data_IF_172327510112
#
_entry.id   IF_172327510112
#
_cell.length_a   1.000
_cell.length_b   1.000
_cell.length_c   1.000
_cell.angle_alpha   90.00
_cell.angle_beta   90.00
_cell.angle_gamma   90.00
#
_symmetry.space_group_name_H-M   'P 1'
#
loop_
_entity.id
_entity.type
_entity.pdbx_description
1 polymer ?
#
# COMPACT_ATOMS: atom_id res chain seq x y z
N UNK A 1 -18.99 -33.11 77.06
CA UNK A 1 -18.55 -32.69 76.35
C UNK A 1 -17.67 -31.27 76.16
N UNK A 2 -16.34 -31.07 76.55
CA UNK A 2 -15.72 -30.30 76.47
C UNK A 2 -15.24 -29.98 75.36
N UNK A 3 -15.41 -28.93 74.35
CA UNK A 3 -14.73 -28.67 73.12
C UNK A 3 -12.93 -27.87 73.41
N UNK A 4 -12.64 -28.83 73.37
CA UNK A 4 -11.16 -27.91 73.21
C UNK A 4 -11.18 -27.02 72.19
N UNK A 5 -10.94 -25.49 72.28
CA UNK A 5 -10.46 -24.70 71.33
C UNK A 5 -8.74 -24.71 71.00
N UNK A 6 -8.56 -24.95 69.80
CA UNK A 6 -7.30 -24.93 68.97
C UNK A 6 -7.07 -23.68 69.63
N UNK A 7 -5.97 -23.30 69.87
CA UNK A 7 -5.18 -22.04 70.15
C UNK A 7 -4.80 -21.31 68.87
N UNK A 8 -5.48 -20.71 68.07
CA UNK A 8 -5.24 -19.84 67.46
C UNK A 8 -3.72 -18.86 67.20
N UNK A 9 -2.48 -19.60 67.15
CA UNK A 9 -1.24 -19.06 66.58
C UNK A 9 -1.42 -18.05 65.97
N UNK A 10 -1.16 -16.98 66.75
CA UNK A 10 -0.91 -15.38 65.86
C UNK A 10 0.37 -15.84 64.93
N UNK A 11 0.02 -15.19 63.57
CA UNK A 11 0.99 -15.01 62.67
C UNK A 11 2.52 -13.96 63.46
N UNK A 12 3.68 -14.05 63.24
CA UNK A 12 4.51 -13.34 63.43
C UNK A 12 5.11 -12.64 62.49
N UNK A 13 5.54 -11.35 62.99
CA UNK A 13 6.23 -10.26 62.47
C UNK A 13 6.99 -10.60 61.07
N UNK A 14 7.81 -11.38 61.28
CA UNK A 14 8.72 -12.06 60.31
C UNK A 14 8.25 -13.28 59.23
N UNK A 15 6.95 -13.87 59.53
CA UNK A 15 6.36 -14.75 58.86
C UNK A 15 5.38 -13.20 57.52
N UNK A 16 4.82 -12.16 58.31
CA UNK A 16 4.44 -11.67 57.41
C UNK A 16 5.63 -10.52 56.54
N UNK A 17 6.83 -10.24 57.02
CA UNK A 17 8.04 -9.59 56.29
C UNK A 17 8.35 -10.84 54.61
N UNK A 18 8.40 -12.13 55.50
CA UNK A 18 8.66 -13.31 54.50
C UNK A 18 7.34 -12.60 53.06
N UNK A 19 6.20 -12.88 53.74
CA UNK A 19 5.41 -13.10 52.47
C UNK A 19 5.27 -12.13 51.42
N UNK A 20 5.59 -10.70 52.28
CA UNK A 20 5.66 -9.52 51.52
C UNK A 20 6.68 -9.17 50.56
N UNK A 21 7.64 -9.60 51.43
CA UNK A 21 8.79 -9.72 50.18
C UNK A 21 8.45 -10.96 48.90
N UNK A 22 8.11 -11.73 49.37
CA UNK A 22 7.61 -13.24 48.33
C UNK A 22 6.36 -12.47 47.47
N UNK A 23 6.01 -11.84 47.55
CA UNK A 23 4.52 -11.36 46.68
C UNK A 23 5.01 -10.30 46.19
N UNK A 24 6.30 -9.42 46.65
CA UNK A 24 6.68 -8.14 45.59
C UNK A 24 7.32 -8.89 45.10
N UNK A 25 8.38 -10.22 44.81
CA UNK A 25 9.01 -10.72 43.74
C UNK A 25 8.35 -11.30 42.62
N UNK A 26 7.02 -12.12 43.35
CA UNK A 26 5.84 -12.49 42.48
C UNK A 26 5.14 -11.70 41.49
N UNK A 27 4.71 -10.44 41.72
CA UNK A 27 4.65 -8.99 41.57
C UNK A 27 5.21 -8.56 40.13
N UNK A 28 6.44 -8.91 40.26
CA UNK A 28 7.59 -8.37 39.74
C UNK A 28 8.36 -9.00 38.36
N UNK A 29 7.91 -10.34 38.65
CA UNK A 29 7.94 -11.42 37.70
C UNK A 29 6.45 -11.25 36.62
N UNK A 30 5.46 -11.40 37.25
CA UNK A 30 4.11 -11.38 36.33
C UNK A 30 4.25 -10.10 35.50
N UNK A 31 4.57 -8.62 36.06
CA UNK A 31 4.74 -7.28 35.53
C UNK A 31 5.65 -7.56 34.35
N UNK A 32 6.53 -8.02 34.37
CA UNK A 32 7.66 -8.46 33.30
C UNK A 32 7.21 -9.16 32.61
N UNK A 33 6.68 -10.28 32.51
CA UNK A 33 5.54 -11.28 31.67
C UNK A 33 5.16 -10.75 31.18
N UNK A 34 3.84 -9.80 31.59
CA UNK A 34 2.85 -9.46 31.22
C UNK A 34 4.08 -8.35 30.19
N UNK A 35 4.50 -7.50 30.54
CA UNK A 35 5.18 -5.98 29.72
C UNK A 35 5.70 -7.45 28.33
N UNK A 36 6.58 -8.47 28.68
CA UNK A 36 6.97 -9.11 27.50
C UNK A 36 5.81 -9.31 26.12
N UNK A 37 4.69 -10.16 26.74
CA UNK A 37 4.01 -10.70 25.90
C UNK A 37 3.17 -9.38 25.38
N UNK A 38 3.04 -8.46 26.27
CA UNK A 38 2.04 -7.54 25.73
C UNK A 38 2.58 -6.91 24.37
N UNK A 39 4.37 -6.21 24.37
CA UNK A 39 5.52 -6.03 23.54
C UNK A 39 5.66 -7.10 22.13
N UNK A 40 5.40 -8.34 22.64
CA UNK A 40 5.38 -9.26 21.89
C UNK A 40 4.29 -9.32 20.76
N UNK A 41 3.07 -9.14 21.58
CA UNK A 41 1.52 -9.40 20.60
C UNK A 41 1.64 -8.25 19.96
N UNK A 42 1.75 -6.94 20.52
CA UNK A 42 1.70 -5.58 19.50
C UNK A 42 2.85 -5.63 18.52
N UNK A 43 4.02 -6.31 18.44
CA UNK A 43 5.06 -6.43 17.29
C UNK A 43 3.90 -7.39 15.90
N UNK A 44 3.21 -8.25 16.51
CA UNK A 44 2.74 -9.54 16.05
C UNK A 44 1.91 -8.96 14.99
N UNK A 45 1.19 -7.90 15.58
CA UNK A 45 -0.10 -7.07 15.32
C UNK A 45 0.13 -6.60 14.10
N UNK A 46 1.40 -5.73 14.32
CA UNK A 46 1.54 -4.77 13.50
C UNK A 46 2.41 -5.23 12.46
N UNK A 47 3.13 -6.29 12.47
CA UNK A 47 3.09 -6.88 11.24
C UNK A 47 2.36 -7.57 10.09
N UNK A 48 1.53 -8.61 11.11
CA UNK A 48 0.40 -8.48 10.18
C UNK A 48 -0.87 -7.45 9.44
N UNK A 49 -0.75 -6.61 10.31
CA UNK A 49 -1.98 -5.15 9.82
C UNK A 49 -0.58 -4.61 8.30
N UNK A 50 0.67 -4.51 8.39
CA UNK A 50 1.10 -4.16 7.21
C UNK A 50 1.70 -4.82 6.30
N UNK A 51 1.04 -6.19 6.03
CA UNK A 51 1.56 -7.06 5.19
C UNK A 51 0.50 -7.53 4.18
N UNK A 52 -0.65 -7.22 5.81
CA UNK A 52 -1.96 -7.24 5.05
C UNK A 52 -2.31 -5.65 4.36
N UNK A 53 -2.47 -4.97 4.73
CA UNK A 53 -2.63 -3.48 3.38
C UNK A 53 -1.18 -3.54 2.42
N UNK A 54 -0.38 -4.14 2.30
CA UNK A 54 0.49 -3.97 1.11
C UNK A 54 -0.34 -4.98 -0.01
N UNK A 55 -0.54 -6.26 0.58
CA UNK A 55 -1.19 -7.44 -0.24
C UNK A 55 -2.84 -6.62 -0.52
N UNK A 56 -3.30 -5.97 0.16
CA UNK A 56 -4.48 -5.26 -0.68
C UNK A 56 -4.47 -4.09 -1.34
N UNK A 57 -3.06 -3.56 -1.26
CA UNK A 57 -3.28 -2.43 -2.11
C UNK A 57 -2.42 -2.96 -3.78
N UNK A 58 -1.82 -3.98 -3.60
CA UNK A 58 -1.00 -4.72 -4.54
C UNK A 58 -2.56 -5.79 -5.30
N UNK A 59 -3.10 -6.06 -4.51
CA UNK A 59 -4.08 -6.92 -4.95
C UNK A 59 -5.40 -5.78 -5.74
N UNK A 60 -5.76 -5.04 -5.62
CA UNK A 60 -5.82 -3.67 -6.55
C UNK A 60 -5.45 -3.00 -7.80
N UNK A 61 -4.10 -3.12 -7.56
CA UNK A 61 -3.55 -2.76 -8.62
C UNK A 61 -3.57 -3.83 -9.72
N UNK A 62 -3.23 -5.45 -9.12
CA UNK A 62 -3.20 -5.88 -9.86
C UNK A 62 -4.96 -6.50 -11.03
N UNK A 63 -5.77 -6.32 -10.37
CA UNK A 63 -7.41 -6.30 -10.66
C UNK A 63 -7.06 -5.28 -12.17
N UNK A 64 -6.83 -3.96 -11.82
CA UNK A 64 -6.85 -3.01 -12.65
C UNK A 64 -6.33 -3.19 -13.54
N UNK A 65 -4.77 -3.40 -13.64
CA UNK A 65 -3.60 -3.96 -14.80
C UNK A 65 -4.30 -5.07 -15.61
N UNK A 66 -4.96 -5.91 -15.09
CA UNK A 66 -5.23 -6.59 -15.89
C UNK A 66 -6.41 -6.34 -16.91
N UNK A 67 -7.22 -5.15 -16.15
CA UNK A 67 -8.08 -4.49 -17.25
C UNK A 67 -7.78 -3.38 -17.98
N UNK A 68 -6.66 -3.23 -18.14
CA UNK A 68 -5.76 -2.52 -18.93
C UNK A 68 -6.27 -2.55 -20.34
N UNK A 69 -6.45 -1.79 -21.09
CA UNK A 69 -6.85 -1.95 -22.88
C UNK A 69 -8.13 -2.74 -23.51
N UNK A 70 -8.71 -2.86 -21.71
CA UNK A 70 -10.01 -3.84 -22.14
C UNK A 70 -11.10 -2.59 -22.75
N UNK A 71 -11.95 -3.15 -24.05
CA UNK A 71 -12.58 -2.16 -24.76
C UNK A 71 -12.29 -1.04 -24.72
N UNK A 72 -10.88 -0.87 -24.98
CA UNK A 72 -10.24 0.53 -25.79
C UNK A 72 -10.18 1.16 -26.95
N UNK A 73 -10.74 -0.03 -27.83
CA UNK A 73 -11.43 0.70 -28.88
C UNK A 73 -12.33 0.32 -29.61
N UNK A 74 -12.58 1.38 -29.87
CA UNK A 74 -14.11 2.01 -30.35
C UNK A 74 -14.22 3.39 -31.09
N UNK A 75 -14.87 3.19 -32.32
CA UNK A 75 -15.47 3.87 -33.06
C UNK A 75 -15.50 5.33 -32.95
N UNK A 76 -16.06 5.45 -31.42
CA UNK A 76 -16.48 6.64 -30.67
C UNK A 76 -15.56 7.91 -30.52
N UNK A 77 -14.42 6.90 -29.76
CA UNK A 77 -13.52 6.89 -28.96
C UNK A 77 -12.09 6.50 -29.27
N UNK A 78 -11.31 7.43 -30.55
CA UNK A 78 -10.49 6.72 -31.02
C UNK A 78 -8.68 6.69 -30.60
N UNK A 79 -8.28 5.98 -30.67
CA UNK A 79 -7.12 5.98 -30.09
C UNK A 79 -6.30 6.66 -30.70
N UNK A 80 -5.40 7.67 -29.12
CA UNK A 80 -4.73 8.71 -28.65
C UNK A 80 -3.73 8.37 -27.96
N UNK A 81 -2.67 9.47 -28.55
CA UNK A 81 -1.72 9.62 -27.44
C UNK A 81 -1.82 9.45 -26.13
N UNK A 82 -2.66 10.07 -25.59
CA UNK A 82 -3.58 10.45 -24.01
C UNK A 82 -4.15 8.91 -23.63
N UNK A 83 -4.35 7.94 -23.96
CA UNK A 83 -5.05 6.77 -24.08
C UNK A 83 -4.13 5.12 -23.86
N UNK A 84 -2.78 5.77 -23.85
CA UNK A 84 -1.86 4.19 -23.47
C UNK A 84 -2.32 3.39 -22.69
N UNK A 85 -2.43 2.14 -22.70
CA UNK A 85 -3.46 1.32 -22.21
C UNK A 85 -2.39 1.12 -20.66
N UNK A 86 -1.38 0.90 -20.55
CA UNK A 86 -0.88 1.31 -19.48
C UNK A 86 0.90 2.08 -19.37
N UNK A 87 0.76 2.89 -18.81
CA UNK A 87 2.03 4.18 -18.71
C UNK A 87 2.63 3.72 -17.56
N UNK A 88 4.01 3.69 -17.56
CA UNK A 88 4.57 3.55 -16.42
C UNK A 88 5.53 4.31 -16.17
N UNK A 89 5.84 5.88 -15.24
CA UNK A 89 6.64 6.76 -14.73
C UNK A 89 7.25 6.61 -14.02
N UNK A 90 8.88 6.13 -13.65
CA UNK A 90 9.92 5.70 -13.13
C UNK A 90 10.04 6.97 -12.07
N UNK A 91 10.07 7.13 -10.64
CA UNK A 91 10.93 7.64 -10.10
C UNK A 91 11.69 8.19 -10.23
N UNK A 92 12.43 8.67 -9.67
CA UNK A 92 13.79 9.66 -9.99
C UNK A 92 14.50 9.92 -8.70
N UNK A 93 16.22 9.13 -8.61
CA UNK A 93 16.59 9.45 -7.28
C UNK A 93 16.68 9.07 -6.14
N UNK A 94 17.52 8.67 -5.11
CA UNK A 94 17.64 8.17 -4.13
C UNK A 94 16.92 8.53 -2.84
N UNK A 95 15.98 7.74 -2.41
CA UNK A 95 15.06 8.32 -1.82
C UNK A 95 13.41 9.27 -1.91
N UNK A 96 13.48 9.78 -3.26
CA UNK A 96 12.66 9.60 -3.87
C UNK A 96 11.69 8.99 -4.92
N UNK A 97 11.88 7.88 -5.27
CA UNK A 97 11.74 6.91 -5.80
C UNK A 97 10.36 5.64 -5.53
N UNK A 98 9.26 6.77 -5.68
CA UNK A 98 8.15 5.56 -6.16
C UNK A 98 7.77 6.04 -7.60
N UNK A 99 7.33 4.61 -8.31
CA UNK A 99 6.99 4.77 -9.57
C UNK A 99 5.44 5.34 -9.15
N UNK A 100 5.26 6.01 -10.50
CA UNK A 100 3.78 6.30 -11.18
C UNK A 100 3.09 5.56 -12.29
N UNK A 101 1.94 4.81 -12.04
CA UNK A 101 1.31 3.79 -13.27
C UNK A 101 0.32 4.58 -13.30
N UNK A 102 -0.24 4.95 -14.84
CA UNK A 102 -1.72 5.13 -15.16
C UNK A 102 -1.97 3.80 -16.06
N UNK A 103 -3.24 3.45 -16.20
CA UNK A 103 -3.83 2.63 -16.75
C UNK A 103 -4.93 3.03 -16.90
N UNK A 104 -5.69 2.72 -18.62
CA UNK A 104 -6.65 2.35 -19.32
C UNK A 104 -7.39 1.99 -19.46
N UNK A 105 -8.72 2.06 -19.49
CA UNK A 105 -9.79 0.57 -19.91
C UNK A 105 -11.13 1.50 -20.24
N UNK A 106 -10.95 0.79 -21.23
CA UNK A 106 -12.92 1.05 -21.46
C UNK A 106 -14.04 0.60 -20.42
N UNK A 107 -15.25 1.47 -20.39
CA UNK A 107 -16.20 0.94 -19.65
C UNK A 107 -17.66 0.89 -20.55
N UNK A 108 -18.47 0.33 -20.03
CA UNK A 108 -20.08 0.41 -20.94
C UNK A 108 -21.02 0.70 -19.67
N UNK A 109 -21.45 2.10 -20.12
CA UNK A 109 -22.43 2.42 -19.31
C UNK A 109 -23.98 1.96 -20.08
N UNK A 110 -25.01 1.85 -19.28
CA UNK A 110 -26.01 1.36 -19.44
C UNK A 110 -27.51 2.31 -19.03
N UNK A 111 -27.85 3.03 -19.71
CA UNK A 111 -28.74 4.37 -19.66
C UNK A 111 -30.41 3.44 -19.94
N UNK A 112 -30.87 2.97 -19.05
CA UNK A 112 -32.38 2.49 -18.91
C UNK A 112 -33.54 3.69 -19.56
N UNK A 113 -33.32 4.89 -19.42
CA UNK A 113 -34.13 6.00 -19.87
C UNK A 113 -34.03 6.49 -21.19
N UNK A 114 -32.94 5.85 -21.66
CA UNK A 114 -32.54 6.12 -23.04
C UNK A 114 -33.16 5.67 -24.37
N UNK A 115 -33.64 6.22 -25.72
CA UNK A 115 -34.17 5.00 -26.64
C UNK A 115 -33.20 4.04 -26.82
N UNK A 116 -33.74 2.83 -27.27
CA UNK A 116 -33.27 1.45 -27.77
C UNK A 116 -31.79 1.45 -28.28
N UNK A 117 -31.69 2.69 -29.48
CA UNK A 117 -30.14 2.56 -30.01
C UNK A 117 -29.28 3.49 -28.99
N UNK A 118 -29.31 4.29 -27.96
CA UNK A 118 -28.27 4.89 -27.04
C UNK A 118 -28.05 4.26 -25.75
N UNK A 119 -29.23 3.19 -25.29
CA UNK A 119 -28.78 2.63 -24.03
C UNK A 119 -27.31 2.44 -23.94
N UNK A 120 -26.16 2.07 -24.44
CA UNK A 120 -25.10 1.96 -24.37
C UNK A 120 -24.30 3.22 -24.71
N UNK A 121 -23.40 3.53 -23.66
CA UNK A 121 -22.33 4.55 -23.78
C UNK A 121 -21.24 3.90 -23.81
N UNK A 122 -20.39 3.94 -24.75
CA UNK A 122 -18.84 3.30 -24.00
C UNK A 122 -18.25 4.93 -23.53
N UNK A 123 -17.85 4.73 -22.37
CA UNK A 123 -16.72 5.67 -21.64
C UNK A 123 -15.30 4.81 -21.02
N UNK A 124 -14.33 6.16 -21.25
CA UNK A 124 -13.21 5.39 -21.03
C UNK A 124 -12.47 6.30 -19.65
N UNK A 125 -12.00 5.04 -18.90
CA UNK A 125 -11.47 5.73 -17.78
C UNK A 125 -9.68 5.58 -17.50
N UNK A 126 -9.29 6.26 -16.84
CA UNK A 126 -7.96 6.72 -16.39
C UNK A 126 -7.63 6.31 -15.03
N UNK A 127 -7.24 4.65 -14.38
CA UNK A 127 -6.72 4.94 -12.90
C UNK A 127 -5.38 5.28 -13.25
N UNK A 128 -5.03 6.03 -11.87
CA UNK A 128 -3.74 6.49 -11.46
C UNK A 128 -3.18 6.05 -9.66
N UNK A 129 -2.53 5.12 -9.87
CA UNK A 129 -1.38 5.15 -8.80
C UNK A 129 -0.26 6.28 -8.87
N UNK A 130 -0.19 6.59 -7.35
CA UNK A 130 1.18 7.66 -7.44
C UNK A 130 1.07 7.86 -5.91
N UNK A 131 2.53 7.93 -5.68
CA UNK A 131 3.04 8.30 -4.76
C UNK A 131 3.67 9.85 -3.99
N UNK A 132 2.78 10.11 -3.08
CA UNK A 132 3.25 11.79 -2.45
C UNK A 132 4.10 11.31 -1.11
N UNK A 133 4.80 12.58 -0.90
CA UNK A 133 5.14 12.65 0.66
C UNK A 133 4.17 12.41 1.66
N UNK A 134 4.73 11.51 2.18
CA UNK A 134 3.91 11.19 3.56
C UNK A 134 3.91 12.30 3.95
N UNK A 135 2.61 13.21 4.41
CA UNK A 135 2.06 13.94 6.08
C UNK A 135 2.04 13.80 6.99
N UNK A 136 2.32 12.77 7.66
CA UNK A 136 2.24 12.44 8.77
C UNK A 136 3.24 12.86 9.40
N UNK A 137 3.10 13.11 10.73
CA UNK A 137 3.66 13.72 11.40
C UNK A 137 4.50 12.59 12.56
N UNK A 138 5.77 12.41 12.79
CA UNK A 138 6.43 11.64 13.94
C UNK A 138 6.25 12.76 15.32
N UNK A 139 5.46 11.83 15.75
CA UNK A 139 5.13 12.28 17.56
C UNK A 139 6.17 11.42 18.10
N UNK A 140 7.31 10.47 17.65
CA UNK A 140 8.56 10.39 18.67
C UNK A 140 9.83 11.68 18.32
N UNK A 141 9.41 12.41 17.98
CA UNK A 141 10.41 13.33 18.15
C UNK A 141 9.66 14.64 18.90
N UNK A 142 10.92 14.91 20.09
CA UNK A 142 10.02 16.11 21.35
C UNK A 142 10.43 17.52 20.45
N UNK A 143 9.22 17.95 20.22
CA UNK A 143 9.44 19.66 19.75
C UNK A 143 9.68 20.11 18.62
N UNK A 144 9.08 19.12 17.42
CA UNK A 144 9.23 19.47 16.06
C UNK A 144 8.38 18.43 15.14
N UNK A 145 7.62 19.37 14.26
CA UNK A 145 6.34 18.69 13.49
C UNK A 145 7.39 17.81 12.27
N UNK A 146 7.91 16.89 12.65
CA UNK A 146 8.97 16.24 11.74
C UNK A 146 8.61 15.39 11.02
N UNK A 147 7.88 15.30 9.31
CA UNK A 147 7.18 14.48 8.68
C UNK A 147 7.85 12.86 8.66
N UNK A 148 7.06 12.23 8.82
CA UNK A 148 7.81 10.79 8.95
C UNK A 148 8.52 10.36 7.45
N UNK A 149 9.84 9.30 7.16
CA UNK A 149 10.65 9.61 6.07
C UNK A 149 9.57 8.30 5.66
N UNK A 150 9.00 8.44 4.00
CA UNK A 150 8.26 7.53 3.61
C UNK A 150 7.60 8.63 2.84
N UNK A 151 6.46 7.61 1.91
CA UNK A 151 5.28 8.25 1.08
C UNK A 151 4.08 7.29 1.76
N UNK A 152 2.94 8.11 0.81
CA UNK A 152 1.52 7.71 0.97
C UNK A 152 1.47 7.26 -0.71
N UNK A 153 0.42 6.15 -0.83
CA UNK A 153 -0.08 5.83 -1.93
C UNK A 153 -1.49 6.67 -2.19
N UNK A 154 -1.49 7.15 -3.77
CA UNK A 154 -2.73 7.79 -3.93
C UNK A 154 -3.37 7.59 -4.80
N UNK A 155 -4.58 7.46 -5.20
CA UNK A 155 -5.03 6.56 -6.14
C UNK A 155 -6.55 7.84 -7.01
N UNK A 156 -6.48 7.94 -8.25
CA UNK A 156 -7.16 8.80 -8.80
C UNK A 156 -7.67 7.93 -9.94
N UNK A 157 -9.18 8.56 -9.93
CA UNK A 157 -9.64 7.81 -11.89
C UNK A 157 -10.63 8.90 -12.04
N UNK A 158 -10.13 8.80 -13.65
CA UNK A 158 -10.56 9.93 -14.45
C UNK A 158 -11.74 9.32 -15.26
N UNK A 159 -12.64 10.16 -15.60
CA UNK A 159 -13.26 9.48 -17.02
C UNK A 159 -12.77 10.27 -18.08
N UNK A 160 -12.83 10.26 -19.70
CA UNK A 160 -13.12 10.67 -20.50
C UNK A 160 -14.34 11.46 -21.24
N UNK A 161 -13.87 12.62 -21.76
CA UNK A 161 -14.54 14.22 -22.01
C UNK A 161 -14.38 14.06 -23.37
N UNK A 162 -15.39 13.06 -24.30
CA UNK A 162 -15.08 13.27 -25.79
C UNK A 162 -15.34 15.14 -26.25
N UNK A 163 -16.20 15.87 -25.11
CA UNK A 163 -16.67 16.83 -26.25
C UNK A 163 -15.29 17.55 -25.64
N UNK A 164 -14.45 18.02 -24.52
CA UNK A 164 -13.38 18.77 -24.44
C UNK A 164 -12.25 17.90 -24.88
N UNK A 165 -11.92 16.33 -25.63
CA UNK A 165 -11.33 15.59 -25.77
C UNK A 165 -10.09 15.80 -24.22
N UNK A 166 -9.93 15.87 -23.11
CA UNK A 166 -9.89 15.70 -22.08
C UNK A 166 -9.97 15.11 -21.06
N UNK A 167 -9.18 14.65 -19.89
CA UNK A 167 -9.84 13.49 -18.70
C UNK A 167 -10.49 14.75 -17.91
N UNK A 168 -11.99 14.02 -17.35
CA UNK A 168 -12.56 14.91 -16.58
C UNK A 168 -11.85 15.60 -15.20
N UNK A 169 -11.95 16.26 -14.77
CA UNK A 169 -11.43 16.60 -13.24
C UNK A 169 -12.69 16.33 -12.43
N UNK A 170 -12.56 15.41 -11.67
CA UNK A 170 -13.72 15.05 -10.56
C UNK A 170 -14.44 15.41 -9.75
N UNK A 171 -14.12 16.93 -9.48
CA UNK A 171 -14.45 18.16 -8.82
C UNK A 171 -15.10 18.49 -9.58
N UNK A 172 -15.92 18.41 -11.00
CA UNK A 172 -16.83 18.78 -12.07
C UNK A 172 -17.69 17.87 -12.72
N UNK A 173 -17.07 16.47 -12.72
CA UNK A 173 -17.69 15.03 -13.87
C UNK A 173 -19.12 15.10 -13.18
N UNK A 174 -19.86 14.48 -13.89
CA UNK A 174 -20.98 14.00 -13.39
C UNK A 174 -21.18 12.78 -12.93
N UNK A 175 -19.77 12.22 -13.14
CA UNK A 175 -19.96 10.88 -13.12
C UNK A 175 -18.95 10.81 -11.87
N UNK A 176 -20.38 9.84 -10.58
CA UNK A 176 -19.88 10.22 -8.99
C UNK A 176 -18.74 9.41 -8.36
N UNK A 177 -18.38 8.34 -9.51
CA UNK A 177 -17.60 7.06 -9.58
C UNK A 177 -16.10 7.57 -9.50
N UNK A 178 -15.75 8.67 -10.00
CA UNK A 178 -14.80 9.24 -10.59
C UNK A 178 -13.76 10.46 -9.36
N UNK A 179 -12.70 10.21 -9.01
CA UNK A 179 -12.61 10.64 -7.74
C UNK A 179 -10.65 11.12 -7.90
N UNK A 180 -10.00 11.94 -6.97
CA UNK A 180 -9.05 12.64 -7.00
C UNK A 180 -7.98 12.31 -5.94
N UNK A 181 -7.00 12.03 -6.16
CA UNK A 181 -5.94 11.84 -4.61
C UNK A 181 -6.75 11.36 -3.59
N UNK A 182 -7.39 9.74 -3.83
CA UNK A 182 -7.75 9.41 -2.74
C UNK A 182 -6.69 8.50 -1.73
N UNK A 183 -6.20 8.73 -0.71
CA UNK A 183 -4.92 8.06 -0.06
C UNK A 183 -5.64 6.70 0.12
N UNK A 184 -5.15 5.79 -0.14
CA UNK A 184 -4.86 4.41 0.11
C UNK A 184 -4.09 3.26 1.11
N UNK A 185 -2.85 4.16 1.05
CA UNK A 185 -1.99 3.49 1.90
C UNK A 185 -0.38 4.59 2.50
N UNK A 186 -0.59 4.65 3.82
CA UNK A 186 0.37 5.42 4.22
C UNK A 186 1.97 4.26 4.56
N UNK A 187 2.72 4.84 5.05
CA UNK A 187 4.29 4.22 5.16
C UNK A 187 4.61 3.37 3.99
N UNK A 188 4.23 3.70 3.22
CA UNK A 188 5.49 3.08 1.87
C UNK A 188 6.65 3.76 1.43
N UNK A 189 7.71 2.66 1.89
CA UNK A 189 8.83 3.35 1.21
C UNK A 189 9.54 2.95 -0.30
N UNK A 190 9.03 2.46 -1.04
CA UNK A 190 9.14 2.16 -2.70
C UNK A 190 7.82 1.57 -3.10
N UNK A 191 7.33 1.97 -4.22
CA UNK A 191 6.46 1.38 -5.30
C UNK A 191 7.32 1.48 -6.46
N UNK A 192 7.38 0.47 -6.83
CA UNK A 192 8.51 -0.40 -8.30
C UNK A 192 7.23 -1.10 -9.46
N UNK A 193 7.00 -0.64 -10.32
CA UNK A 193 6.27 -1.12 -11.48
C UNK A 193 7.55 -1.65 -12.53
N UNK A 194 7.52 -3.09 -13.37
CA UNK A 194 8.64 -3.52 -14.13
C UNK A 194 7.55 -4.24 -15.37
N UNK A 195 7.74 -3.33 -16.84
CA UNK A 195 6.84 -3.91 -17.18
C UNK A 195 7.99 -5.01 -18.48
N UNK A 196 7.39 -6.15 -18.83
CA UNK A 196 7.80 -6.95 -19.62
C UNK A 196 6.72 -7.23 -20.88
N UNK A 197 7.59 -7.64 -22.38
CA UNK A 197 7.12 -7.97 -23.24
C UNK A 197 6.60 -9.80 -23.50
N UNK A 198 5.66 -10.42 -24.66
CA UNK A 198 5.73 -11.48 -24.99
C UNK A 198 6.65 -12.88 -24.50
N UNK A 199 7.98 -12.28 -24.87
CA UNK A 199 9.36 -12.81 -24.55
C UNK A 199 9.92 -12.83 -23.26
N UNK A 200 9.67 -12.04 -22.06
CA UNK A 200 10.15 -11.76 -20.97
C UNK A 200 10.95 -10.60 -20.70
N UNK A 201 11.47 -9.82 -22.30
CA UNK A 201 12.33 -8.66 -21.87
C UNK A 201 11.41 -7.19 -21.16
N UNK A 202 12.65 -6.66 -20.15
CA UNK A 202 11.69 -5.56 -19.66
C UNK A 202 11.87 -4.36 -20.91
N UNK A 203 10.83 -4.22 -21.10
CA UNK A 203 10.49 -2.84 -21.76
C UNK A 203 10.82 -1.74 -21.25
N UNK A 204 12.08 -1.27 -21.95
CA UNK A 204 12.77 0.43 -21.43
C UNK A 204 12.29 1.28 -21.24
N UNK A 205 12.24 2.15 -20.31
CA UNK A 205 11.53 3.38 -19.77
C UNK A 205 10.15 3.05 -19.79
N UNK A 206 9.37 4.37 -19.63
CA UNK A 206 7.70 4.59 -19.90
C UNK A 206 6.95 4.64 -21.61
N UNK A 207 7.01 4.02 -21.63
CA UNK A 207 6.59 3.81 -23.57
C UNK A 207 5.89 5.02 -23.64
N UNK A 208 6.64 5.88 -24.59
CA UNK A 208 6.39 7.15 -24.62
C UNK A 208 4.40 6.94 -25.13
N UNK A 209 4.09 8.43 -25.24
CA UNK A 209 2.24 8.26 -25.59
C UNK A 209 2.05 7.64 -26.87
N UNK A 210 3.24 8.15 -27.72
CA UNK A 210 3.03 7.83 -29.02
C UNK A 210 3.76 6.08 -29.42
N UNK A 211 4.20 5.37 -29.05
CA UNK A 211 4.86 4.27 -28.97
C UNK A 211 4.02 3.28 -28.86
N UNK A 212 4.10 2.25 -29.86
CA UNK A 212 3.35 0.66 -29.93
C UNK A 212 4.07 -0.58 -28.43
N UNK A 213 5.23 0.17 -27.89
CA UNK A 213 5.50 -0.38 -26.73
C UNK A 213 4.64 -0.64 -25.85
N UNK A 214 3.83 0.51 -25.51
CA UNK A 214 2.34 0.55 -24.57
C UNK A 214 1.34 -0.84 -24.67
N UNK A 215 1.42 -1.00 -25.84
CA UNK A 215 0.64 -2.21 -26.05
C UNK A 215 1.16 -3.32 -26.18
N UNK A 216 2.73 -3.75 -26.14
CA UNK A 216 3.72 -4.93 -26.24
C UNK A 216 3.37 -5.29 -24.78
N UNK A 217 2.99 -4.59 -23.73
CA UNK A 217 3.39 -4.53 -22.15
C UNK A 217 2.26 -6.29 -22.05
N UNK A 218 3.24 -7.54 -21.88
CA UNK A 218 2.31 -8.63 -21.54
C UNK A 218 2.29 -8.89 -20.30
N UNK A 219 3.15 -8.52 -19.28
CA UNK A 219 3.06 -8.75 -17.69
C UNK A 219 3.93 -7.36 -17.02
N UNK A 220 3.16 -7.20 -15.60
CA UNK A 220 3.96 -6.22 -14.90
C UNK A 220 4.34 -6.92 -13.80
N UNK A 221 5.43 -6.57 -13.51
CA UNK A 221 6.18 -7.23 -12.08
C UNK A 221 5.78 -5.71 -11.21
N UNK A 222 4.58 -6.01 -9.83
CA UNK A 222 4.64 -4.66 -9.34
C UNK A 222 5.51 -5.51 -8.00
N UNK A 223 6.42 -4.35 -7.27
CA UNK A 223 6.97 -4.55 -5.84
C UNK A 223 6.30 -3.22 -5.03
N UNK A 224 5.88 -3.51 -3.66
CA UNK A 224 5.93 -2.64 -2.75
C UNK A 224 6.71 -2.93 -1.51
N UNK A 225 7.34 -1.82 -0.77
CA UNK A 225 8.02 -1.78 -0.02
C UNK A 225 7.40 -1.28 1.24
N UNK A 226 6.62 -1.36 2.44
CA UNK A 226 5.88 -0.91 3.25
C UNK A 226 6.79 -0.66 5.20
N UNK A 227 6.71 0.14 5.45
CA UNK A 227 7.24 -0.11 6.96
C UNK A 227 6.17 0.16 8.02
N UNK A 228 6.96 -0.61 9.00
CA UNK A 228 5.93 -0.11 10.50
C UNK A 228 5.94 1.49 11.06
N UNK A 229 4.69 1.23 11.30
CA UNK A 229 4.02 3.11 11.63
C UNK A 229 5.03 3.53 13.04
N UNK A 230 5.51 2.57 13.92
CA UNK A 230 6.08 2.19 15.60
C UNK A 230 7.61 1.83 15.05
N UNK A 231 7.99 2.31 16.46
CA UNK A 231 9.25 1.55 16.25
C UNK A 231 8.90 -0.09 16.55
N UNK A 232 9.54 -0.96 15.89
CA UNK A 232 9.62 -2.65 15.89
C UNK A 232 10.75 -3.18 16.49
N UNK A 233 11.61 -2.93 16.68
CA UNK A 233 13.46 -3.53 16.73
C UNK A 233 13.14 -2.53 18.35
N UNK A 234 13.98 -3.15 19.04
CA UNK A 234 14.65 -2.53 20.70
C UNK A 234 15.81 -1.22 20.30
N UNK A 235 16.99 -1.97 19.24
CA UNK A 235 17.83 -1.53 18.44
C UNK A 235 17.64 -0.73 17.41
N UNK A 236 18.58 0.67 17.23
CA UNK A 236 18.93 0.46 15.81
C UNK A 236 19.78 -0.39 14.71
N UNK A 237 19.64 -0.73 13.95
CA UNK A 237 20.41 -1.45 12.97
C UNK A 237 20.49 -1.37 11.38
N UNK A 238 21.38 -1.37 11.08
CA UNK A 238 21.42 -1.56 9.32
C UNK A 238 20.87 -2.52 9.08
N UNK A 239 19.69 -2.21 8.17
CA UNK A 239 18.64 -3.43 7.80
C UNK A 239 18.49 -2.88 6.43
N UNK A 240 18.89 -3.98 5.13
CA UNK A 240 18.49 -3.64 3.81
C UNK A 240 17.31 -4.57 3.03
N UNK A 241 16.60 -3.85 2.35
CA UNK A 241 15.83 -4.97 1.57
C UNK A 241 15.97 -4.84 0.34
N UNK A 242 15.84 -5.95 -0.65
CA UNK A 242 16.47 -5.54 -1.98
C UNK A 242 15.18 -5.11 -2.76
N UNK A 243 15.45 -4.35 -3.66
CA UNK A 243 14.16 -4.15 -4.34
C UNK A 243 14.63 -4.76 -5.63
N UNK A 244 13.20 -5.43 -6.57
CA UNK A 244 13.15 -5.75 -7.66
C UNK A 244 13.78 -4.72 -8.97
N UNK A 245 13.78 -3.71 -8.62
CA UNK A 245 14.39 -3.02 -9.75
C UNK A 245 15.76 -2.59 -9.20
N UNK A 246 16.87 -2.62 -9.91
CA UNK A 246 18.37 -2.77 -10.13
C UNK A 246 18.46 -1.13 -9.18
N UNK A 247 19.52 -0.69 -8.21
CA UNK A 247 19.81 0.71 -7.54
C UNK A 247 18.78 0.95 -6.74
N UNK A 248 17.85 0.09 -6.47
CA UNK A 248 16.34 0.55 -5.60
C UNK A 248 16.22 0.00 -4.14
N UNK A 249 17.88 -0.85 -3.85
CA UNK A 249 17.65 -0.89 -2.81
C UNK A 249 17.37 -0.10 -1.41
N UNK A 250 16.76 -0.51 -0.19
CA UNK A 250 16.48 0.18 0.67
C UNK A 250 17.46 -0.41 2.26
N UNK A 251 18.02 0.57 2.11
CA UNK A 251 19.01 0.56 3.73
C UNK A 251 18.85 1.72 4.62
N UNK A 252 18.52 1.21 5.58
CA UNK A 252 18.30 2.28 6.79
C UNK A 252 18.44 1.48 8.43
N UNK A 253 19.57 2.30 8.70
CA UNK A 253 19.67 2.41 10.10
C UNK A 253 18.42 2.60 11.24
N UNK A 254 17.71 2.29 11.80
CA UNK A 254 16.10 2.46 12.26
C UNK A 254 16.05 1.36 13.58
N UNK A 255 15.11 1.55 14.10
CA UNK A 255 14.14 0.68 15.05
C UNK A 255 12.67 0.12 13.81
N UNK A 256 12.32 0.57 12.54
CA UNK A 256 10.95 -0.35 11.97
C UNK A 256 11.88 -1.50 11.40
N UNK A 257 10.22 -1.80 11.16
CA UNK A 257 10.16 -3.22 10.39
C UNK A 257 9.79 -3.15 9.10
N UNK A 258 10.10 -3.27 7.95
CA UNK A 258 9.99 -3.31 6.53
C UNK A 258 9.76 -4.63 5.87
N UNK A 259 8.73 -4.82 5.17
CA UNK A 259 8.10 -6.02 4.55
C UNK A 259 7.93 -5.45 3.07
N UNK A 260 8.39 -6.24 2.05
CA UNK A 260 8.55 -6.22 0.72
C UNK A 260 7.62 -7.06 0.19
N UNK A 261 6.63 -7.11 -0.97
CA UNK A 261 5.45 -7.62 -1.30
C UNK A 261 5.53 -7.52 -2.76
N UNK A 262 5.81 -8.72 -3.39
CA UNK A 262 6.12 -8.58 -4.96
C UNK A 262 5.04 -9.94 -5.31
N UNK A 263 4.65 -9.08 -6.60
CA UNK A 263 3.80 -10.02 -7.53
C UNK A 263 3.54 -9.79 -9.05
N UNK A 264 3.63 -10.56 -9.94
CA UNK A 264 3.34 -10.27 -11.52
C UNK A 264 1.81 -10.16 -11.96
N UNK A 265 1.53 -9.68 -12.50
CA UNK A 265 -0.12 -9.13 -13.37
C UNK A 265 0.62 -9.43 -14.89
N UNK A 266 -0.44 -10.40 -15.29
CA UNK A 266 -0.68 -10.43 -16.41
C UNK A 266 -1.77 -9.53 -16.98
N UNK A 267 -1.30 -8.80 -18.11
CA UNK A 267 -2.43 -8.20 -18.89
C UNK A 267 -3.09 -8.85 -19.86
N UNK A 268 -4.85 -8.89 -19.62
CA UNK A 268 -5.41 -9.67 -20.59
C UNK A 268 -5.63 -9.01 -21.84
N UNK A 269 -5.29 -8.13 -21.84
CA UNK A 269 -6.14 -7.51 -23.76
C UNK A 269 -5.04 -6.79 -24.23
N UNK A 270 -4.11 -6.91 -23.56
CA UNK A 270 -2.14 -6.16 -24.48
C UNK A 270 -1.90 -7.57 -25.27
N UNK A 271 -1.13 -7.32 -26.39
CA UNK A 271 -0.47 -8.60 -26.98
C UNK A 271 -0.98 -9.14 -27.67
N UNK A 272 -2.29 -8.76 -28.10
CA UNK A 272 -3.20 -9.45 -28.73
C UNK A 272 -2.97 -9.93 -30.49
#
# INVERSE_FOLDING_TARGET
MKKKLSSIAGLTLVEILIAVVISSLMMAAMFTSYSIVNSTYRQVTDRAKISQAGRDLVGQILREVRMAGYKYINDDIPASTSHNPIKITKGTGIGSSCDKVEIVFGGIEYDKGATEGDRFSYTRYKITYECKKSTIIDDTIPGGATLIEGFAVYKSKHRWNTTSSSWSDPATDSDETTYEDEKILDYVQDLVFIPFDEDGRIIAGSPAPSDSAAYEVKSVDISIVVRSSKAFYRSKAMRTITSIATGRDISKDDKYFRDSITVTANTRNLGI
#
